data_IF_897534963304
#
_entry.id   IF_897534963304
#
_cell.length_a   1.000
_cell.length_b   1.000
_cell.length_c   1.000
_cell.angle_alpha   90.00
_cell.angle_beta   90.00
_cell.angle_gamma   90.00
#
_symmetry.space_group_name_H-M   'P 1'
#
loop_
_entity.id
_entity.type
_entity.pdbx_description
1 polymer ?
#
# COMPACT_ATOMS: atom_id res chain seq x y z
N UNK A 1 -17.13 -6.83 13.16
CA UNK A 1 -16.30 -8.08 13.83
C UNK A 1 -16.27 -8.35 12.33
N UNK A 2 -15.44 -9.30 11.92
CA UNK A 2 -15.15 -9.79 10.62
C UNK A 2 -16.17 -11.13 10.37
N UNK A 3 -16.57 -11.34 9.37
CA UNK A 3 -18.02 -12.31 9.97
C UNK A 3 -17.52 -13.83 10.13
N UNK A 4 -16.57 -13.93 9.64
CA UNK A 4 -15.93 -15.40 9.21
C UNK A 4 -15.09 -15.89 10.21
N UNK A 5 -14.92 -16.77 10.72
CA UNK A 5 -14.35 -17.63 11.82
C UNK A 5 -13.44 -19.16 11.26
N UNK A 6 -13.34 -19.26 9.72
CA UNK A 6 -12.81 -20.11 8.80
C UNK A 6 -11.34 -20.36 9.31
N UNK A 7 -10.77 -21.21 9.39
CA UNK A 7 -9.15 -21.50 9.79
C UNK A 7 -8.26 -21.16 8.75
N UNK A 8 -7.80 -20.33 8.60
CA UNK A 8 -6.82 -20.23 7.45
C UNK A 8 -5.76 -21.57 7.16
N UNK A 9 -5.41 -21.39 6.17
CA UNK A 9 -3.93 -22.63 5.62
C UNK A 9 -2.63 -21.70 6.44
N UNK A 10 -2.46 -23.03 7.50
CA UNK A 10 -1.20 -22.80 8.39
C UNK A 10 0.23 -22.70 7.01
N UNK A 11 0.69 -21.17 7.18
CA UNK A 11 1.66 -21.69 6.59
C UNK A 11 2.95 -21.81 7.38
N UNK A 12 3.14 -21.85 8.99
CA UNK A 12 4.18 -22.30 9.66
C UNK A 12 4.99 -20.79 9.18
N UNK A 13 4.72 -19.60 9.64
CA UNK A 13 5.50 -18.82 9.44
C UNK A 13 6.36 -18.33 10.70
N UNK A 14 6.00 -18.77 11.75
CA UNK A 14 7.06 -18.72 13.24
C UNK A 14 5.97 -18.15 14.18
N UNK A 15 6.38 -17.91 15.15
CA UNK A 15 5.81 -17.34 16.49
C UNK A 15 5.60 -16.03 16.13
N UNK A 16 6.34 -15.12 16.18
CA UNK A 16 6.19 -13.55 15.93
C UNK A 16 5.65 -13.44 14.36
N UNK A 17 5.39 -14.22 13.81
CA UNK A 17 4.67 -13.85 12.62
C UNK A 17 2.90 -13.81 12.93
N UNK A 18 2.53 -14.86 13.92
CA UNK A 18 1.53 -15.11 14.58
C UNK A 18 0.53 -14.13 15.25
N UNK A 19 1.52 -13.77 16.39
CA UNK A 19 1.15 -12.56 17.25
C UNK A 19 1.07 -11.84 16.29
N UNK A 20 1.75 -10.92 16.02
CA UNK A 20 1.40 -10.04 14.39
C UNK A 20 0.28 -10.37 13.98
N UNK A 21 -0.08 -11.33 13.26
CA UNK A 21 -1.33 -12.00 12.97
C UNK A 21 -2.40 -11.52 14.06
N UNK A 22 -2.58 -11.61 15.30
CA UNK A 22 -3.60 -12.17 15.75
C UNK A 22 -3.86 -10.58 16.19
N UNK A 23 -2.40 -10.01 16.73
CA UNK A 23 -2.84 -7.95 16.66
C UNK A 23 -3.18 -7.50 16.01
N UNK A 24 -3.12 -8.22 14.97
CA UNK A 24 -3.58 -6.61 13.87
C UNK A 24 -5.01 -7.08 13.10
N UNK A 25 -5.12 -8.63 13.53
CA UNK A 25 -6.87 -9.25 13.60
C UNK A 25 -7.79 -8.83 14.28
N UNK A 26 -7.34 -8.71 15.75
CA UNK A 26 -8.31 -8.02 16.56
C UNK A 26 -8.32 -6.48 16.83
N UNK A 27 -7.12 -5.81 16.65
CA UNK A 27 -7.55 -4.43 16.23
C UNK A 27 -8.09 -4.29 14.65
N UNK A 28 -7.91 -4.93 14.07
CA UNK A 28 -8.84 -4.65 12.81
C UNK A 28 -9.96 -5.19 12.78
N UNK A 29 -11.00 -5.89 13.65
CA UNK A 29 -11.90 -6.29 13.77
C UNK A 29 -12.74 -5.64 14.88
N UNK A 30 -11.86 -5.04 15.66
CA UNK A 30 -12.74 -4.41 16.34
C UNK A 30 -13.11 -2.23 16.13
N UNK A 31 -11.51 -2.29 15.93
CA UNK A 31 -11.38 -0.74 15.05
C UNK A 31 -11.76 -0.38 13.74
N UNK A 32 -11.99 -1.23 12.84
CA UNK A 32 -11.70 -0.81 11.59
C UNK A 32 -12.54 -1.71 10.82
N UNK A 33 -13.21 -2.83 11.08
CA UNK A 33 -14.14 -3.77 10.17
C UNK A 33 -15.58 -2.88 10.46
N UNK A 34 -16.07 -2.69 11.65
CA UNK A 34 -17.64 -1.78 11.64
C UNK A 34 -17.57 -1.08 11.60
N UNK A 35 -17.02 0.33 10.61
CA UNK A 35 -16.33 1.21 10.00
C UNK A 35 -16.34 1.29 8.63
N UNK A 36 -16.33 0.22 8.04
CA UNK A 36 -15.58 -0.04 6.86
C UNK A 36 -16.70 0.47 5.60
N UNK A 37 -18.09 0.27 6.17
CA UNK A 37 -18.88 0.67 5.21
C UNK A 37 -19.13 2.45 5.16
N UNK A 38 -19.06 3.06 5.93
CA UNK A 38 -18.90 4.10 6.28
C UNK A 38 -17.53 5.03 6.29
N UNK A 39 -16.63 4.23 5.69
CA UNK A 39 -15.89 4.70 5.68
C UNK A 39 -15.47 4.75 4.10
N UNK A 40 -16.01 4.17 3.04
CA UNK A 40 -16.46 3.84 1.54
C UNK A 40 -17.24 4.91 1.50
N UNK A 41 -18.45 4.94 2.56
CA UNK A 41 -19.59 6.04 1.80
C UNK A 41 -19.01 7.61 2.13
N UNK A 42 -18.50 8.33 2.98
CA UNK A 42 -17.91 9.09 3.43
C UNK A 42 -16.68 9.73 2.73
N UNK A 43 -15.79 8.78 1.67
CA UNK A 43 -14.35 8.65 1.65
C UNK A 43 -13.38 9.37 2.54
N UNK A 44 -14.01 9.32 3.91
CA UNK A 44 -12.84 9.82 5.05
C UNK A 44 -12.09 8.63 5.54
N UNK A 45 -10.74 9.00 5.57
CA UNK A 45 -10.04 8.17 6.62
C UNK A 45 -10.37 8.70 8.34
N UNK A 46 -10.78 7.55 8.75
CA UNK A 46 -10.87 7.53 10.63
C UNK A 46 -9.39 8.46 10.98
N UNK A 47 -8.87 9.37 11.46
CA UNK A 47 -8.03 9.52 12.04
C UNK A 47 -6.87 9.57 13.33
N UNK A 48 -7.88 8.53 14.22
CA UNK A 48 -8.11 8.20 15.26
C UNK A 48 -7.24 7.12 14.90
N UNK A 49 -7.39 6.51 13.92
CA UNK A 49 -6.84 5.09 13.87
C UNK A 49 -5.24 5.12 14.23
N UNK A 50 -4.71 6.44 13.41
CA UNK A 50 -2.91 6.56 13.74
C UNK A 50 -2.35 6.59 14.45
N UNK A 51 -2.70 7.03 16.15
CA UNK A 51 -2.22 6.98 17.26
C UNK A 51 -2.46 5.73 17.76
N UNK A 52 -3.60 4.91 17.17
CA UNK A 52 -3.89 3.51 17.60
C UNK A 52 -2.89 2.78 17.29
N UNK A 53 -2.48 2.59 15.34
CA UNK A 53 -1.52 2.25 15.19
C UNK A 53 -0.50 2.30 15.64
N UNK A 54 -0.17 3.35 15.72
CA UNK A 54 1.19 3.52 16.42
C UNK A 54 1.77 3.16 18.16
N UNK A 55 0.30 3.24 18.52
CA UNK A 55 0.17 2.37 19.89
C UNK A 55 0.59 1.00 20.02
N UNK A 56 0.34 0.43 18.56
CA UNK A 56 0.35 -1.22 18.27
C UNK A 56 1.81 -0.94 17.85
N UNK A 57 2.77 -0.57 17.66
CA UNK A 57 4.25 -0.38 16.81
C UNK A 57 4.50 -0.81 15.62
N UNK A 58 3.01 -0.55 14.85
CA UNK A 58 2.90 -1.49 13.51
C UNK A 58 2.85 -0.26 12.37
N UNK A 59 3.70 1.08 12.64
CA UNK A 59 3.94 2.01 11.91
C UNK A 59 5.79 2.28 11.66
N UNK A 60 6.29 1.44 12.76
CA UNK A 60 7.83 1.42 12.78
C UNK A 60 8.00 0.05 12.86
N UNK A 61 7.14 -1.30 12.14
CA UNK A 61 7.77 -2.49 11.69
C UNK A 61 9.16 -3.21 11.60
N UNK A 62 8.99 -2.24 11.01
CA UNK A 62 10.59 -3.09 9.88
C UNK A 62 11.81 -1.54 10.25
N UNK A 63 11.46 -0.68 11.03
CA UNK A 63 12.53 0.28 11.81
C UNK A 63 13.20 -0.39 13.08
N UNK A 64 14.53 0.19 12.99
CA UNK A 64 15.51 -0.18 14.08
C UNK A 64 14.68 0.13 15.33
N UNK A 65 14.93 -0.34 16.66
CA UNK A 65 14.45 0.21 17.96
C UNK A 65 15.35 1.52 18.43
N UNK A 66 16.53 1.72 18.45
CA UNK A 66 16.88 2.77 18.16
C UNK A 66 16.50 4.22 17.45
N UNK A 67 15.40 4.21 16.62
CA UNK A 67 14.51 4.94 15.96
C UNK A 67 13.43 5.00 16.81
N UNK A 68 12.88 4.02 17.72
CA UNK A 68 11.42 3.67 17.72
C UNK A 68 10.66 2.71 17.16
N UNK A 69 11.23 2.10 16.49
CA UNK A 69 10.64 1.39 15.55
C UNK A 69 10.60 -0.65 16.52
N UNK A 70 9.99 -1.73 16.13
CA UNK A 70 9.93 -3.02 16.32
C UNK A 70 10.98 -3.93 16.20
N UNK A 71 11.64 -3.08 14.78
CA UNK A 71 13.06 -4.54 14.62
C UNK A 71 12.67 -5.31 13.63
N UNK A 72 11.55 -5.62 13.62
CA UNK A 72 10.77 -6.96 12.78
C UNK A 72 10.92 -6.65 11.12
N UNK A 73 10.19 -7.60 10.58
CA UNK A 73 10.92 -7.86 9.23
C UNK A 73 9.61 -7.35 8.36
N UNK A 74 9.57 -8.04 6.73
CA UNK A 74 9.06 -6.99 5.83
C UNK A 74 7.73 -8.36 5.92
N UNK A 75 8.12 -9.69 6.06
CA UNK A 75 7.25 -10.65 6.40
C UNK A 75 6.00 -9.84 7.05
N UNK A 76 6.42 -9.65 8.83
CA UNK A 76 5.43 -8.83 9.64
C UNK A 76 4.46 -8.01 9.08
N UNK A 77 5.12 -7.00 8.25
CA UNK A 77 4.87 -6.11 7.51
C UNK A 77 3.31 -6.26 6.74
N UNK A 78 3.73 -7.33 5.86
CA UNK A 78 2.53 -7.90 4.99
C UNK A 78 1.73 -9.02 5.49
N UNK A 79 1.76 -9.04 6.43
CA UNK A 79 0.75 -9.75 7.42
C UNK A 79 -0.35 -8.84 8.24
N UNK A 80 0.52 -7.44 8.58
CA UNK A 80 0.18 -6.08 8.79
C UNK A 80 -0.72 -5.66 7.88
N UNK A 81 -0.57 -5.58 6.90
CA UNK A 81 -1.24 -4.84 5.47
C UNK A 81 -2.16 -5.75 5.08
N UNK A 82 -2.30 -7.24 5.23
CA UNK A 82 -3.19 -8.17 4.85
C UNK A 82 -4.25 -8.00 5.80
N UNK A 83 -4.36 -7.97 7.02
CA UNK A 83 -5.30 -7.87 7.91
C UNK A 83 -5.71 -6.93 8.17
N UNK A 84 -5.27 -5.45 8.42
CA UNK A 84 -5.89 -4.33 7.73
C UNK A 84 -6.89 -4.69 6.58
N UNK A 85 -6.08 -4.92 5.27
CA UNK A 85 -6.94 -4.80 4.25
C UNK A 85 -8.19 -5.86 4.26
N UNK A 86 -8.15 -6.75 4.96
CA UNK A 86 -9.19 -7.82 5.17
C UNK A 86 -10.60 -7.05 5.47
N UNK A 87 -10.29 -6.17 6.18
CA UNK A 87 -11.42 -4.91 7.51
C UNK A 87 -11.31 -4.01 6.56
N UNK A 88 -10.82 -2.80 5.72
CA UNK A 88 -10.57 -2.09 4.95
C UNK A 88 -9.50 -1.94 3.95
N UNK A 89 -9.60 -2.36 2.71
CA UNK A 89 -8.61 -2.21 1.93
C UNK A 89 -7.92 -0.87 2.00
N UNK A 90 -8.78 0.58 2.07
CA UNK A 90 -8.45 1.90 2.09
C UNK A 90 -7.51 2.11 3.49
N UNK A 91 -8.09 1.51 4.14
CA UNK A 91 -7.25 1.86 5.72
C UNK A 91 -5.54 1.36 5.52
N UNK A 92 -5.85 -0.29 5.01
CA UNK A 92 -4.65 -0.86 4.88
C UNK A 92 -3.94 -0.26 3.22
N UNK A 93 -4.00 0.47 2.38
CA UNK A 93 -3.45 1.16 1.25
C UNK A 93 -2.86 2.95 2.49
N UNK A 94 -3.95 3.11 3.20
CA UNK A 94 -2.73 4.21 4.08
C UNK A 94 -1.93 4.05 4.83
N UNK A 95 -2.06 2.63 5.34
CA UNK A 95 -1.04 2.36 6.20
C UNK A 95 -0.05 2.03 5.46
N UNK A 96 0.33 1.50 4.61
CA UNK A 96 1.50 1.00 3.71
C UNK A 96 1.63 2.13 3.05
N UNK A 97 0.95 3.27 2.36
CA UNK A 97 1.48 4.70 2.03
C UNK A 97 2.40 5.35 3.17
N UNK A 98 2.42 5.35 4.51
CA UNK A 98 2.72 5.75 5.77
C UNK A 98 4.02 5.11 6.27
N UNK A 99 3.72 3.49 6.09
CA UNK A 99 4.65 2.94 7.02
C UNK A 99 6.18 2.27 6.19
N UNK A 100 5.47 1.98 5.03
CA UNK A 100 6.51 1.60 3.97
C UNK A 100 6.98 2.66 2.63
N UNK A 101 5.99 3.47 2.43
CA UNK A 101 6.65 4.26 0.86
C UNK A 101 6.77 5.19 2.11
N UNK A 102 6.86 6.24 2.74
CA UNK A 102 7.46 7.16 3.72
C UNK A 102 8.35 6.88 5.02
N UNK A 103 7.71 6.37 6.08
CA UNK A 103 8.95 5.71 7.29
C UNK A 103 10.26 4.91 6.50
N UNK A 104 9.80 3.75 5.72
CA UNK A 104 10.79 2.79 5.26
C UNK A 104 11.56 3.73 4.38
N UNK A 105 11.04 4.55 3.36
CA UNK A 105 12.19 5.58 2.87
C UNK A 105 12.91 6.42 3.59
N UNK A 106 12.43 7.14 4.41
CA UNK A 106 13.53 8.08 5.07
C UNK A 106 14.45 6.64 6.22
N UNK A 107 14.04 5.71 6.51
CA UNK A 107 14.84 4.78 7.22
C UNK A 107 15.84 4.02 6.82
N UNK A 108 15.94 3.64 5.07
CA UNK A 108 16.26 3.26 4.00
C UNK A 108 17.73 4.61 3.72
N UNK A 109 17.30 5.59 3.86
CA UNK A 109 18.00 6.25 2.68
C UNK A 109 18.33 7.59 3.48
N UNK A 110 17.64 8.11 4.71
CA UNK A 110 18.08 9.16 5.60
C UNK A 110 19.39 8.82 6.25
N UNK A 111 20.19 10.02 6.51
CA UNK A 111 20.98 10.45 7.15
C UNK A 111 20.63 10.02 9.21
N UNK A 112 21.52 10.39 10.00
CA UNK A 112 21.29 10.10 11.43
C UNK A 112 20.12 11.11 11.92
N UNK A 113 20.37 12.43 11.69
CA UNK A 113 19.86 13.20 12.32
C UNK A 113 18.27 13.87 11.50
N UNK A 114 18.54 13.08 10.34
CA UNK A 114 16.71 13.20 9.62
C UNK A 114 16.35 11.59 10.30
N UNK A 115 16.51 10.87 10.63
CA UNK A 115 16.11 9.48 10.65
C UNK A 115 15.63 10.12 12.24
N UNK A 116 16.23 10.65 13.23
CA UNK A 116 16.16 11.00 14.84
C UNK A 116 14.96 12.17 15.02
N UNK A 117 15.01 12.54 13.72
CA UNK A 117 14.13 14.13 13.47
C UNK A 117 12.76 13.51 13.08
N UNK A 118 12.36 12.68 12.23
CA UNK A 118 11.50 12.14 11.55
C UNK A 118 10.40 11.04 12.07
N UNK A 119 11.16 9.91 12.63
CA UNK A 119 10.82 8.30 12.35
C UNK A 119 10.06 8.22 13.80
N UNK A 120 10.62 8.67 14.91
CA UNK A 120 9.78 8.88 16.05
C UNK A 120 8.40 9.33 16.05
N UNK A 121 8.32 10.28 15.73
CA UNK A 121 7.07 11.09 15.29
C UNK A 121 6.02 10.19 14.10
N UNK A 122 6.37 9.90 13.20
CA UNK A 122 5.77 8.84 12.07
C UNK A 122 5.30 7.45 12.87
N UNK A 123 6.00 6.97 13.31
CA UNK A 123 6.05 5.94 14.25
C UNK A 123 5.11 5.96 15.16
N UNK A 124 5.07 6.72 16.32
CA UNK A 124 3.76 7.26 17.04
C UNK A 124 2.36 7.44 16.30
N UNK A 125 2.13 7.92 15.33
CA UNK A 125 1.38 8.15 14.54
C UNK A 125 0.39 9.77 14.67
N UNK A 126 1.83 10.19 15.70
CA UNK A 126 1.74 11.77 15.37
C UNK A 126 1.83 12.89 14.25
N UNK A 127 2.91 12.34 13.68
CA UNK A 127 2.79 12.79 11.62
C UNK A 127 2.06 11.48 10.98
N UNK A 128 1.20 12.01 10.12
CA UNK A 128 0.99 11.32 9.21
C UNK A 128 1.77 11.05 7.83
N UNK A 129 2.53 10.51 7.10
CA UNK A 129 3.71 10.32 6.32
C UNK A 129 3.51 9.90 4.83
N UNK A 130 3.83 10.64 4.01
CA UNK A 130 3.30 9.92 2.56
C UNK A 130 4.48 10.00 1.29
N UNK A 131 4.53 9.68 0.31
CA UNK A 131 5.58 9.71 -0.69
C UNK A 131 4.59 10.56 -2.10
N UNK A 132 5.67 11.47 -2.68
CA UNK A 132 5.14 12.18 -3.59
C UNK A 132 5.56 11.94 -4.85
N UNK A 133 5.54 11.53 -5.75
CA UNK A 133 6.30 10.69 -6.87
C UNK A 133 5.67 11.28 -8.35
N UNK A 134 4.70 10.39 -8.79
CA UNK A 134 3.54 10.72 -9.77
C UNK A 134 3.14 12.20 -10.05
N UNK A 135 2.61 12.64 -11.32
CA UNK A 135 2.50 13.71 -11.70
C UNK A 135 1.41 13.33 -12.74
N UNK A 136 0.36 14.58 -12.94
CA UNK A 136 -0.75 14.66 -14.22
C UNK A 136 -0.17 13.64 -15.47
N UNK A 137 1.27 14.02 -16.20
CA UNK A 137 1.91 13.63 -17.06
C UNK A 137 2.17 12.41 -17.40
N UNK A 138 3.03 11.99 -15.98
CA UNK A 138 4.15 11.46 -15.46
C UNK A 138 4.10 10.22 -14.05
N UNK A 139 2.96 9.10 -14.81
CA UNK A 139 2.96 8.15 -14.16
C UNK A 139 3.34 6.83 -14.18
N UNK A 140 3.03 6.20 -14.96
CA UNK A 140 4.11 4.70 -15.64
C UNK A 140 5.74 5.23 -16.08
N UNK A 141 5.90 6.38 -16.61
CA UNK A 141 7.11 6.79 -16.93
C UNK A 141 7.68 8.00 -15.76
N UNK A 142 7.21 7.82 -14.62
CA UNK A 142 8.31 8.63 -13.46
C UNK A 142 9.41 9.46 -13.77
N UNK A 143 10.26 8.92 -14.24
CA UNK A 143 11.69 9.65 -14.57
C UNK A 143 11.27 10.93 -15.44
N UNK A 144 10.27 10.93 -16.36
CA UNK A 144 9.93 12.36 -17.13
C UNK A 144 9.06 13.76 -15.98
N UNK A 145 9.19 13.37 -15.15
CA UNK A 145 8.51 14.35 -13.96
C UNK A 145 9.48 15.68 -14.44
N UNK A 146 8.04 16.69 -14.52
CA UNK A 146 8.46 18.16 -14.99
C UNK A 146 8.14 18.88 -13.55
N UNK A 147 8.15 18.54 -12.18
CA UNK A 147 8.56 19.11 -11.41
C UNK A 147 9.70 19.08 -10.88
N UNK A 148 10.06 20.74 -10.80
CA UNK A 148 11.99 21.18 -10.97
C UNK A 148 12.09 22.16 -9.29
N UNK A 149 13.61 21.23 -8.66
CA UNK A 149 14.12 22.05 -7.87
C UNK A 149 15.32 22.80 -8.16
N UNK A 150 15.23 23.97 -7.86
CA UNK A 150 16.32 25.30 -7.99
C UNK A 150 16.87 25.17 -6.69
N UNK A 151 18.47 25.25 -6.92
CA UNK A 151 19.10 25.31 -5.44
C UNK A 151 19.20 26.96 -5.12
N UNK A 152 18.94 27.49 -4.42
CA UNK A 152 19.38 28.81 -4.02
C UNK A 152 19.91 28.76 -2.65
N UNK A 153 20.93 29.21 -2.13
CA UNK A 153 22.08 29.07 -0.95
C UNK A 153 21.79 27.75 -0.41
N UNK A 154 21.48 28.32 0.26
CA UNK A 154 21.02 26.96 1.46
C UNK A 154 19.65 26.21 1.47
N UNK A 155 19.24 26.00 0.18
CA UNK A 155 18.43 25.67 -0.26
C UNK A 155 17.95 25.70 -1.38
N UNK A 156 16.57 24.56 -1.41
CA UNK A 156 16.14 24.40 -3.06
C UNK A 156 14.69 24.96 -2.90
N UNK A 157 14.26 25.72 -3.82
CA UNK A 157 12.97 26.09 -4.30
C UNK A 157 12.63 25.08 -5.55
N UNK A 158 11.07 24.48 -5.10
CA UNK A 158 10.60 23.13 -5.80
C UNK A 158 9.20 24.08 -6.24
N UNK A 159 9.12 24.18 -7.59
CA UNK A 159 7.53 24.65 -8.18
C UNK A 159 7.60 23.05 -9.24
N UNK A 160 6.14 22.93 -9.41
CA UNK A 160 5.04 22.11 -9.76
C UNK A 160 4.07 21.12 -9.45
N UNK A 161 3.26 20.49 -9.47
CA UNK A 161 2.70 19.72 -8.60
C UNK A 161 2.99 17.95 -8.76
N UNK A 162 2.22 17.35 -8.06
CA UNK A 162 1.94 15.98 -7.85
C UNK A 162 0.68 15.36 -7.71
N UNK A 163 0.39 14.47 -8.33
CA UNK A 163 -0.94 14.24 -8.58
C UNK A 163 -0.98 12.42 -8.07
N UNK A 164 -2.19 12.16 -7.26
CA UNK A 164 -2.59 10.82 -6.77
C UNK A 164 -1.96 10.42 -5.60
N UNK A 165 -1.62 11.52 -4.71
CA UNK A 165 -0.87 11.32 -3.17
C UNK A 165 -2.00 10.90 -2.62
N UNK A 166 -1.64 9.79 -2.46
CA UNK A 166 -1.91 8.78 -0.85
C UNK A 166 -1.61 9.77 0.15
N UNK A 167 -2.36 9.71 1.11
CA UNK A 167 -2.53 10.73 2.59
C UNK A 167 -2.08 12.34 2.27
N UNK A 168 -1.67 12.69 0.91
CA UNK A 168 -1.40 14.02 0.62
C UNK A 168 -2.22 15.28 1.55
N UNK A 169 -3.64 14.40 1.61
CA UNK A 169 -4.39 15.83 2.60
C UNK A 169 -3.78 16.02 3.85
N UNK A 170 -3.63 15.14 4.50
CA UNK A 170 -3.13 14.76 5.78
C UNK A 170 -1.85 14.46 6.23
N UNK A 171 -0.75 14.45 5.33
CA UNK A 171 0.25 14.44 5.68
C UNK A 171 1.21 15.20 6.44
N UNK A 172 2.15 15.04 7.09
CA UNK A 172 2.73 15.84 8.25
C UNK A 172 3.91 15.63 7.61
N UNK A 173 4.79 14.78 6.65
CA UNK A 173 6.26 14.54 6.43
C UNK A 173 5.86 13.51 4.72
N UNK A 174 6.50 14.68 3.92
CA UNK A 174 6.67 13.64 2.93
C UNK A 174 7.95 13.30 2.18
N UNK A 175 8.42 12.56 1.27
CA UNK A 175 8.84 12.45 0.84
C UNK A 175 9.04 12.36 -1.13
N UNK A 176 9.15 13.48 -1.04
CA UNK A 176 8.72 14.49 -2.63
C UNK A 176 9.95 14.28 -3.46
N UNK A 177 9.88 13.78 -4.75
CA UNK A 177 10.77 13.50 -5.85
C UNK A 177 10.65 14.84 -6.88
N UNK A 178 11.63 15.57 -7.02
CA UNK A 178 11.95 17.05 -8.34
C UNK A 178 13.43 16.83 -8.70
N UNK A 179 13.16 17.24 -10.42
CA UNK A 179 13.99 17.35 -11.17
C UNK A 179 15.00 18.40 -10.89
N UNK A 180 16.67 18.45 -10.60
CA UNK A 180 17.51 19.15 -9.82
C UNK A 180 18.18 19.51 -11.07
N UNK A 181 18.63 19.17 -12.28
CA UNK A 181 19.15 18.53 -13.40
C UNK A 181 17.91 18.37 -14.29
N UNK A 182 17.91 19.63 -15.49
CA UNK A 182 17.11 19.13 -16.70
C UNK A 182 17.76 18.04 -17.32
N UNK A 183 19.58 18.62 -17.62
CA UNK A 183 20.54 17.67 -18.55
C UNK A 183 20.59 16.31 -18.11
N UNK A 184 20.65 16.12 -16.94
CA UNK A 184 21.07 15.03 -16.77
C UNK A 184 20.51 13.69 -16.80
N UNK A 185 18.99 13.51 -17.01
CA UNK A 185 18.36 12.56 -17.40
C UNK A 185 17.67 11.95 -15.74
N UNK A 186 17.41 10.63 -15.22
CA UNK A 186 17.05 9.85 -14.23
C UNK A 186 18.14 10.37 -13.30
N UNK A 187 19.71 11.12 -13.40
CA UNK A 187 20.22 11.47 -12.36
C UNK A 187 20.08 12.95 -12.16
N UNK A 188 19.26 13.49 -12.91
CA UNK A 188 19.11 15.05 -12.36
C UNK A 188 17.72 15.04 -11.86
N UNK A 189 17.72 13.82 -10.45
CA UNK A 189 16.19 13.71 -10.05
C UNK A 189 16.85 13.32 -8.20
N UNK A 190 16.35 14.30 -7.59
CA UNK A 190 16.50 14.21 -6.21
C UNK A 190 15.80 14.48 -5.39
N UNK A 191 15.48 13.17 -4.18
CA UNK A 191 14.32 13.13 -3.31
C UNK A 191 14.95 14.22 -2.00
N UNK A 192 13.24 14.67 -1.48
CA UNK A 192 13.30 15.63 -0.78
C UNK A 192 12.12 15.34 0.98
N UNK A 193 12.86 15.45 1.85
CA UNK A 193 11.74 15.72 2.94
C UNK A 193 11.18 16.95 3.26
N UNK A 194 9.47 16.69 2.94
CA UNK A 194 9.12 18.14 3.12
C UNK A 194 8.52 17.96 3.90
N UNK A 195 8.07 18.86 4.86
CA UNK A 195 7.10 19.22 5.88
C UNK A 195 5.68 20.33 5.35
N UNK A 196 4.80 19.45 6.29
CA UNK A 196 3.63 20.57 6.09
C UNK A 196 4.13 21.91 6.59
N UNK A 197 3.41 22.64 6.03
CA UNK A 197 3.80 24.17 6.63
C UNK A 197 5.08 24.84 5.89
N UNK A 198 5.68 24.22 5.03
CA UNK A 198 6.49 24.19 4.12
C UNK A 198 6.50 25.81 3.67
N UNK A 199 6.55 26.65 3.68
CA UNK A 199 6.29 28.19 2.48
C UNK A 199 6.16 27.42 1.13
N UNK A 200 5.37 27.97 0.52
CA UNK A 200 4.69 27.44 -0.77
C UNK A 200 4.51 26.50 -1.18
N UNK A 201 4.35 25.45 -0.45
CA UNK A 201 3.71 24.08 -0.65
C UNK A 201 2.09 23.93 0.04
N UNK A 202 1.27 23.37 -0.58
CA UNK A 202 -0.30 23.23 -0.32
C UNK A 202 -0.73 21.65 -1.41
N UNK A 203 -1.97 21.57 -0.47
CA UNK A 203 -2.84 20.53 -0.93
C UNK A 203 -4.12 21.48 -2.01
N UNK A 204 -4.35 20.50 -3.18
CA UNK A 204 -5.23 21.16 -4.08
C UNK A 204 -6.37 19.76 -3.78
N UNK A 205 -7.51 19.75 -4.72
CA UNK A 205 -8.35 18.95 -4.60
C UNK A 205 -8.17 17.30 -4.31
N UNK A 206 -9.04 17.33 -2.79
CA UNK A 206 -9.11 15.69 -3.13
C UNK A 206 -10.11 14.95 -3.55
N UNK A 207 -9.42 14.12 -3.81
CA UNK A 207 -9.59 13.69 -4.98
C UNK A 207 -11.11 11.85 -4.89
N UNK A 208 -12.02 12.44 -5.62
CA UNK A 208 -13.29 11.51 -5.70
C UNK A 208 -13.17 9.92 -6.53
N UNK A 209 -12.83 9.06 -5.83
CA UNK A 209 -11.88 7.70 -6.48
C UNK A 209 -13.41 6.69 -6.53
N UNK A 210 -13.14 5.45 -7.54
CA UNK A 210 -14.04 4.29 -7.81
C UNK A 210 -14.31 3.62 -6.74
N UNK A 211 -12.55 3.47 -5.91
CA UNK A 211 -12.61 2.69 -5.14
C UNK A 211 -11.82 3.13 -3.68
N UNK A 212 -10.76 2.23 -2.91
CA UNK A 212 -10.04 2.74 -2.06
C UNK A 212 -10.63 4.57 -1.27
N UNK A 213 -12.05 4.00 -1.19
CA UNK A 213 -12.78 5.14 -0.76
C UNK A 213 -12.62 5.44 1.02
N UNK A 214 -12.25 6.66 1.36
CA UNK A 214 -11.32 6.86 2.78
C UNK A 214 -10.38 6.58 2.69
N UNK A 215 -9.20 6.32 1.70
CA UNK A 215 -7.92 6.58 1.76
C UNK A 215 -7.54 8.05 1.10
N UNK A 216 -7.38 9.18 1.84
CA UNK A 216 -7.04 10.17 1.62
C UNK A 216 -6.09 10.43 0.87
N UNK A 217 -6.25 11.27 -0.87
CA UNK A 217 -5.63 11.46 -2.10
C UNK A 217 -6.04 12.43 -2.22
N UNK A 218 -5.07 13.15 -2.94
CA UNK A 218 -4.78 14.57 -3.54
C UNK A 218 -3.83 14.72 -4.82
N UNK A 219 -3.72 16.12 -5.44
CA UNK A 219 -3.39 16.69 -5.78
C UNK A 219 -2.20 17.42 -4.87
N UNK A 220 -0.68 17.63 -4.86
CA UNK A 220 0.38 18.66 -4.14
C UNK A 220 0.66 19.61 -4.89
N UNK A 221 0.63 20.63 -4.49
CA UNK A 221 1.13 21.91 -5.31
C UNK A 221 2.15 22.43 -4.27
N UNK A 222 3.82 23.17 -5.52
CA UNK A 222 4.60 23.67 -5.02
C UNK A 222 4.72 24.76 -5.83
N UNK A 223 4.58 25.72 -5.21
CA UNK A 223 4.80 27.15 -5.96
C UNK A 223 5.88 27.89 -4.88
N UNK A 224 6.85 27.94 -5.59
CA UNK A 224 8.16 28.15 -5.05
C UNK A 224 8.23 27.56 -3.49
N UNK A 225 8.20 26.40 -3.53
CA UNK A 225 8.45 26.02 -2.26
C UNK A 225 9.81 25.98 -1.69
N UNK A 226 10.35 26.76 -0.13
CA UNK A 226 11.26 26.42 -0.10
C UNK A 226 11.66 25.20 1.18
N UNK A 227 12.71 24.26 0.46
CA UNK A 227 13.21 23.13 1.24
C UNK A 227 14.70 23.33 1.11
N UNK A 228 14.82 23.43 3.01
CA UNK A 228 15.68 23.29 3.67
C UNK A 228 16.79 22.32 2.50
N UNK A 229 18.46 22.90 2.49
CA UNK A 229 19.13 21.57 1.98
C UNK A 229 19.64 20.51 2.91
N UNK A 230 19.47 20.73 3.92
CA UNK A 230 19.11 19.60 5.26
C UNK A 230 17.71 18.29 4.63
N UNK A 231 17.30 18.52 4.12
CA UNK A 231 15.94 17.81 4.37
C UNK A 231 16.09 17.30 2.54
N UNK A 232 17.16 17.28 1.51
CA UNK A 232 17.66 16.59 0.52
C UNK A 232 17.72 14.98 1.57
N UNK A 233 16.93 13.86 0.75
CA UNK A 233 17.22 12.59 1.44
C UNK A 233 18.05 11.73 0.55
N UNK A 234 19.17 11.25 1.09
CA UNK A 234 20.02 10.82 0.33
C UNK A 234 21.61 11.74 -0.12
N UNK A 235 21.52 12.09 -1.42
CA UNK A 235 22.19 12.75 -2.18
C UNK A 235 21.59 13.74 -3.37
N UNK A 236 22.10 14.87 -3.52
CA UNK A 236 21.52 15.82 -4.82
C UNK A 236 21.70 14.61 -6.29
N UNK A 237 20.68 14.58 -7.04
CA UNK A 237 20.97 13.50 -8.13
C UNK A 237 20.93 11.93 -7.71
N UNK A 238 20.65 11.77 -6.88
CA UNK A 238 20.55 10.58 -6.43
C UNK A 238 18.98 9.59 -6.39
N UNK A 239 17.63 10.98 -6.58
CA UNK A 239 16.50 10.21 -6.23
C UNK A 239 16.17 9.09 -6.72
N UNK A 240 16.72 9.05 -8.21
CA UNK A 240 16.13 7.45 -8.99
C UNK A 240 16.64 6.17 -8.11
N UNK A 241 17.79 6.57 -7.28
CA UNK A 241 18.38 5.23 -6.35
C UNK A 241 17.44 5.42 -5.09
N UNK A 242 17.14 6.57 -4.66
CA UNK A 242 16.12 6.18 -3.12
C UNK A 242 15.03 5.79 -3.94
N UNK A 243 14.21 6.13 -4.98
CA UNK A 243 13.10 5.45 -5.56
C UNK A 243 13.14 4.08 -6.15
N UNK A 244 14.02 3.59 -6.87
CA UNK A 244 14.34 2.18 -6.65
C UNK A 244 14.50 1.19 -5.49
N UNK A 245 15.59 1.65 -4.76
CA UNK A 245 15.43 1.25 -3.69
C UNK A 245 14.28 0.57 -3.06
N UNK A 246 13.56 1.45 -2.59
CA UNK A 246 12.38 1.63 -1.77
C UNK A 246 11.43 0.45 -2.86
N UNK A 247 10.98 0.75 -4.00
CA UNK A 247 9.83 0.23 -4.94
C UNK A 247 9.85 -1.66 -4.62
N UNK A 248 10.96 -2.27 -4.68
CA UNK A 248 10.71 -4.09 -4.59
C UNK A 248 10.28 -3.89 -3.51
N UNK A 249 10.80 -3.22 -2.20
CA UNK A 249 10.28 -3.78 -0.54
C UNK A 249 8.59 -2.90 -1.03
N UNK A 250 8.12 -1.91 -1.66
CA UNK A 250 7.17 -1.48 -1.77
C UNK A 250 5.48 -2.29 -2.28
N UNK A 251 6.44 -3.18 -3.64
CA UNK A 251 5.94 -4.04 -4.44
C UNK A 251 5.31 -5.14 -3.09
N UNK A 252 6.68 -5.66 -2.59
CA UNK A 252 6.52 -7.00 -2.08
C UNK A 252 5.31 -6.48 -0.41
N UNK A 253 5.39 -5.56 0.09
CA UNK A 253 4.38 -5.03 0.88
C UNK A 253 3.44 -4.58 0.04
N UNK A 254 2.83 -3.95 -0.60
CA UNK A 254 1.28 -3.71 -0.94
C UNK A 254 1.10 -4.96 -1.96
N UNK A 255 1.83 -5.92 -2.45
CA UNK A 255 0.55 -6.75 -2.52
C UNK A 255 0.19 -7.92 -1.31
N UNK A 256 0.33 -7.51 -0.30
CA UNK A 256 -0.29 -7.82 1.12
C UNK A 256 -1.78 -8.00 0.59
N UNK A 257 -2.03 -6.58 0.19
CA UNK A 257 -3.60 -5.59 0.14
C UNK A 257 -4.40 -6.87 -0.26
N UNK A 258 -4.04 -7.13 -1.91
CA UNK A 258 -4.67 -8.15 -2.89
C UNK A 258 -5.39 -8.95 -1.80
N UNK A 259 -4.23 -9.52 -1.28
CA UNK A 259 -4.24 -11.13 -0.01
C UNK A 259 -5.82 -10.50 0.84
N UNK A 260 -5.56 -9.64 1.24
CA UNK A 260 -6.52 -9.57 2.61
C UNK A 260 -7.85 -9.00 1.46
N UNK A 261 -8.08 -8.62 0.43
CA UNK A 261 -9.30 -8.42 -0.19
C UNK A 261 -10.19 -9.92 -0.58
N UNK A 262 -8.61 -10.73 -1.31
CA UNK A 262 -9.17 -11.95 -1.31
C UNK A 262 -9.97 -13.16 -0.19
N UNK A 263 -9.30 -12.98 0.88
CA UNK A 263 -9.80 -13.26 2.23
C UNK A 263 -11.00 -12.58 2.85
N UNK A 264 -11.28 -11.16 2.49
CA UNK A 264 -12.68 -10.87 2.67
C UNK A 264 -13.88 -11.17 2.04
N UNK A 265 -13.43 -11.43 0.64
CA UNK A 265 -14.17 -12.24 0.20
C UNK A 265 -14.97 -13.80 0.34
N UNK A 266 -13.74 -14.14 0.61
CA UNK A 266 -13.87 -15.70 1.29
C UNK A 266 -14.82 -15.66 2.51
N UNK A 267 -14.65 -14.70 3.01
CA UNK A 267 -15.27 -14.05 4.83
C UNK A 267 -16.76 -13.67 4.38
N UNK A 268 -17.23 -13.59 3.51
CA UNK A 268 -18.73 -12.84 3.19
C UNK A 268 -19.01 -14.04 2.18
N UNK A 269 -18.56 -14.81 1.32
CA UNK A 269 -18.87 -15.64 0.79
C UNK A 269 -19.29 -17.14 1.04
N UNK A 270 -18.50 -17.65 2.39
CA UNK A 270 -18.77 -18.77 3.01
C UNK A 270 -19.87 -19.00 3.83
N UNK A 271 -20.03 -18.03 4.79
CA UNK A 271 -21.40 -18.01 5.39
C UNK A 271 -22.74 -18.10 4.86
N UNK A 272 -22.55 -17.15 3.52
CA UNK A 272 -23.78 -17.16 2.28
C UNK A 272 -24.46 -18.13 1.82
N UNK A 273 -23.23 -18.74 1.41
CA UNK A 273 -23.43 -20.27 0.76
C UNK A 273 -23.90 -21.00 1.33
N UNK A 274 -24.18 -21.28 2.83
CA UNK A 274 -24.79 -21.49 3.83
C UNK A 274 -26.06 -21.76 3.90
N UNK A 275 -26.48 -20.31 4.19
CA UNK A 275 -27.31 -19.94 4.61
C UNK A 275 -28.53 -19.63 3.59
N UNK A 276 -28.22 -18.70 2.04
CA UNK A 276 -29.00 -18.72 0.77
C UNK A 276 -29.27 -20.13 0.38
N UNK A 277 -31.00 -20.61 0.49
CA UNK A 277 -31.39 -21.56 -0.70
C UNK A 277 -31.91 -21.27 -1.28
N UNK A 278 -31.51 -22.27 -2.28
CA UNK A 278 -32.16 -22.13 -3.72
C UNK A 278 -32.59 -23.89 -4.33
N UNK A 279 -33.58 -24.06 -4.72
CA UNK A 279 -33.85 -25.47 -5.36
C UNK A 279 -34.39 -26.23 -4.26
N UNK A 280 -34.66 -26.16 -3.01
CA UNK A 280 -35.06 -26.28 -1.74
C UNK A 280 -33.44 -27.10 -1.09
N UNK A 281 -31.87 -26.33 -1.20
CA UNK A 281 -30.90 -26.49 -0.68
C UNK A 281 -30.14 -25.51 -0.46
N UNK A 282 -29.26 -25.44 0.13
CA UNK A 282 -28.17 -24.59 0.41
C UNK A 282 -27.26 -24.08 -0.91
N UNK A 283 -27.06 -22.97 -1.37
CA UNK A 283 -26.54 -23.19 -2.75
C UNK A 283 -25.35 -23.43 -2.79
N UNK A 284 -24.19 -23.38 -1.68
CA UNK A 284 -22.70 -23.84 -1.41
C UNK A 284 -23.06 -25.57 -1.56
N UNK A 285 -24.30 -26.52 -1.86
CA UNK A 285 -23.97 -27.47 -2.45
C UNK A 285 -24.29 -28.21 -3.92
N UNK A 286 -24.13 -26.59 -4.48
CA UNK A 286 -24.10 -26.88 -6.07
C UNK A 286 -23.06 -26.44 -6.82
N UNK A 287 -22.80 -27.78 -7.49
CA UNK A 287 -21.31 -27.83 -8.24
C UNK A 287 -20.36 -26.99 -8.87
N UNK A 288 -21.50 -25.82 -9.34
CA UNK A 288 -20.60 -24.60 -10.01
C UNK A 288 -20.64 -23.80 -8.79
N UNK A 289 -20.99 -23.62 -7.64
CA UNK A 289 -21.15 -22.84 -6.52
C UNK A 289 -19.60 -23.29 -6.19
N UNK A 290 -19.32 -25.04 -5.77
CA UNK A 290 -18.40 -25.18 -5.28
C UNK A 290 -17.00 -24.91 -6.10
N UNK A 291 -16.96 -25.13 -7.38
CA UNK A 291 -16.16 -25.13 -8.48
C UNK A 291 -15.46 -23.08 -8.22
N UNK A 292 -16.77 -22.54 -8.22
CA UNK A 292 -15.92 -21.40 -8.08
C UNK A 292 -15.49 -20.63 -6.49
N UNK A 293 -15.84 -21.70 -5.25
CA UNK A 293 -15.12 -21.46 -4.13
C UNK A 293 -13.76 -22.18 -4.23
N UNK A 294 -13.50 -23.11 -4.98
CA UNK A 294 -12.25 -23.71 -4.94
C UNK A 294 -11.42 -22.81 -5.63
N UNK A 295 -11.57 -22.31 -7.18
CA UNK A 295 -10.92 -21.33 -7.58
C UNK A 295 -10.07 -20.15 -6.75
N UNK A 296 -11.54 -19.72 -5.38
CA UNK A 296 -11.48 -18.22 -5.18
C UNK A 296 -9.98 -18.94 -3.66
N UNK A 297 -10.56 -20.18 -3.30
CA UNK A 297 -9.30 -20.45 -2.52
C UNK A 297 -8.22 -20.80 -2.42
N UNK A 298 -8.48 -21.43 -3.42
CA UNK A 298 -7.10 -22.22 -4.32
C UNK A 298 -6.01 -20.78 -4.94
N UNK A 299 -6.61 -20.04 -5.46
CA UNK A 299 -6.23 -18.24 -6.16
C UNK A 299 -5.55 -17.50 -4.72
N UNK A 300 -6.33 -17.25 -3.69
CA UNK A 300 -5.94 -16.44 -2.58
C UNK A 300 -4.55 -17.47 -2.04
N UNK A 301 -4.88 -18.52 -1.64
CA UNK A 301 -3.00 -19.74 -1.14
C UNK A 301 -2.51 -19.38 -2.05
N UNK A 302 -2.32 -19.79 -3.29
CA UNK A 302 -1.38 -19.18 -4.22
C UNK A 302 -0.86 -17.79 -4.23
N UNK A 303 -1.44 -17.11 -4.04
CA UNK A 303 -0.97 -15.65 -3.83
C UNK A 303 -0.58 -15.44 -2.78
N UNK A 304 -0.82 -15.74 -1.30
CA UNK A 304 -0.50 -15.59 -0.02
C UNK A 304 1.29 -16.28 0.21
N UNK A 305 1.19 -17.68 -0.36
CA UNK A 305 2.34 -18.35 -0.88
C UNK A 305 3.25 -17.66 -1.36
N UNK A 306 3.21 -17.22 -2.51
CA UNK A 306 4.35 -15.86 -3.31
C UNK A 306 4.48 -15.11 -2.58
N UNK A 307 3.62 -13.88 -2.52
CA UNK A 307 3.87 -12.51 -1.77
C UNK A 307 4.63 -12.86 -0.24
N UNK A 308 4.66 -14.04 0.90
CA UNK A 308 5.06 -14.08 1.75
C UNK A 308 6.59 -14.83 1.71
N UNK A 309 6.73 -15.18 0.37
CA UNK A 309 8.19 -15.94 -0.16
C UNK A 309 8.90 -14.99 -0.50
N UNK A 310 8.46 -14.24 -1.18
CA UNK A 310 9.17 -12.81 -1.64
C UNK A 310 9.39 -11.53 -0.54
N UNK A 311 7.93 -11.59 0.74
CA UNK A 311 8.85 -10.72 2.09
C UNK A 311 9.80 -11.27 2.49
N UNK A 312 10.07 -13.11 2.94
CA UNK A 312 10.89 -13.29 3.51
C UNK A 312 12.08 -13.13 2.91
N UNK A 313 11.91 -12.67 1.44
CA UNK A 313 13.24 -12.71 0.25
C UNK A 313 14.06 -11.35 0.98
N UNK A 314 12.80 -10.47 0.63
CA UNK A 314 13.10 -9.27 1.28
C UNK A 314 14.09 -8.86 2.57
N UNK A 315 13.91 -9.57 3.92
CA UNK A 315 14.18 -10.07 4.87
C UNK A 315 15.80 -10.19 5.08
N UNK A 316 16.09 -10.84 3.67
CA UNK A 316 17.58 -11.30 3.69
C UNK A 316 18.40 -10.40 2.73
N UNK A 317 17.74 -9.50 2.46
CA UNK A 317 18.09 -8.31 1.79
C UNK A 317 18.49 -9.67 0.32
N UNK A 318 17.20 -10.27 -0.53
CA UNK A 318 17.78 -11.15 -1.58
C UNK A 318 16.23 -11.34 -2.47
N UNK A 319 15.65 -10.19 -2.57
CA UNK A 319 14.82 -9.85 -3.29
C UNK A 319 15.13 -9.34 -4.45
N UNK A 320 14.51 -9.76 -5.40
CA UNK A 320 15.07 -9.14 -7.00
C UNK A 320 13.76 -8.32 -7.21
N UNK A 321 13.54 -7.51 -8.91
CA UNK A 321 12.95 -6.72 -9.16
C UNK A 321 11.19 -7.68 -10.06
N UNK A 322 12.07 -8.86 -10.02
CA UNK A 322 11.10 -9.57 -10.91
C UNK A 322 10.29 -10.63 -10.02
N UNK A 323 11.01 -10.69 -8.85
CA UNK A 323 9.95 -11.38 -7.88
C UNK A 323 9.21 -10.25 -7.03
N UNK A 324 9.32 -9.11 -6.62
CA UNK A 324 8.56 -8.46 -5.91
C UNK A 324 7.29 -7.94 -7.05
N UNK A 325 7.97 -7.23 -8.58
CA UNK A 325 6.40 -7.52 -9.60
C UNK A 325 5.87 -8.52 -10.02
N UNK A 326 6.29 -9.22 -9.71
CA UNK A 326 5.47 -10.96 -9.74
C UNK A 326 4.80 -11.45 -8.62
N UNK A 327 4.65 -10.66 -7.80
CA UNK A 327 3.87 -11.25 -6.45
C UNK A 327 2.90 -10.37 -6.49
N UNK A 328 3.11 -8.68 -6.78
CA UNK A 328 2.03 -7.98 -7.04
C UNK A 328 1.35 -7.96 -7.99
N UNK A 329 1.75 -8.37 -9.34
CA UNK A 329 1.04 -8.70 -10.23
C UNK A 329 -0.08 -9.71 -10.17
N UNK A 330 0.73 -11.05 -9.95
CA UNK A 330 -0.51 -11.92 -9.67
C UNK A 330 -1.47 -11.89 -8.57
N UNK A 331 -1.15 -11.25 -7.37
CA UNK A 331 -2.01 -11.00 -6.42
C UNK A 331 -3.14 -9.74 -6.60
N UNK A 332 -3.00 -8.75 -7.61
CA UNK A 332 -4.15 -7.75 -8.15
C UNK A 332 -4.57 -8.65 -8.56
N UNK A 333 -4.20 -9.09 -9.83
CA UNK A 333 -5.49 -9.58 -10.99
C UNK A 333 -6.21 -10.41 -10.49
N UNK A 334 -5.75 -11.36 -9.65
CA UNK A 334 -6.49 -12.52 -8.83
C UNK A 334 -7.25 -11.87 -8.45
N UNK A 335 -7.40 -10.61 -6.95
CA UNK A 335 -8.21 -10.41 -6.36
C UNK A 335 -9.21 -9.60 -6.83
N UNK A 336 -8.69 -9.17 -8.35
CA UNK A 336 -10.10 -8.45 -8.66
C UNK A 336 -10.92 -9.71 -9.67
N UNK A 337 -10.25 -10.33 -9.92
CA UNK A 337 -11.32 -11.82 -10.32
C UNK A 337 -11.52 -12.57 -9.12
N UNK A 338 -11.45 -12.55 -8.12
CA UNK A 338 -11.98 -13.34 -6.86
C UNK A 338 -12.98 -12.09 -6.30
N UNK A 339 -13.20 -11.36 -6.66
CA UNK A 339 -14.22 -10.02 -5.72
C UNK A 339 -15.45 -10.32 -6.91
N UNK A 340 -15.06 -10.35 -8.27
CA UNK A 340 -16.05 -10.52 -9.21
C UNK A 340 -16.99 -11.92 -8.96
N UNK A 341 -16.18 -13.30 -8.26
CA UNK A 341 -16.68 -14.42 -8.53
C UNK A 341 -17.44 -13.88 -7.03
N UNK A 342 -16.99 -13.20 -5.86
CA UNK A 342 -17.17 -12.85 -4.71
C UNK A 342 -19.50 -12.16 -5.19
N UNK A 343 -18.91 -10.98 -5.92
CA UNK A 343 -20.43 -10.75 -6.61
C UNK A 343 -20.85 -11.74 -7.35
N UNK A 344 -20.92 -12.68 -8.18
CA UNK A 344 -21.48 -13.31 -8.79
C UNK A 344 -22.18 -14.48 -7.81
N UNK A 345 -21.44 -15.32 -6.96
CA UNK A 345 -22.31 -16.07 -5.79
C UNK A 345 -22.94 -15.45 -4.89
N UNK A 346 -23.15 -14.20 -4.69
CA UNK A 346 -24.26 -13.63 -4.09
C UNK A 346 -24.97 -13.53 -4.48
N UNK A 347 -25.21 -13.89 -6.05
CA UNK A 347 -26.01 -13.05 -7.01
C UNK A 347 -26.56 -11.51 -6.81
N UNK A 348 -27.93 -11.45 -6.86
CA UNK A 348 -28.65 -10.04 -6.45
C UNK A 348 -27.86 -9.62 -5.37
N UNK A 349 -28.02 -10.30 -4.83
CA UNK A 349 -27.28 -9.60 -3.09
C UNK A 349 -25.85 -9.04 -3.12
N UNK A 350 -24.84 -9.49 -4.41
CA UNK A 350 -23.78 -9.14 -4.59
C UNK A 350 -23.75 -7.60 -5.46
N UNK A 351 -25.00 -7.65 -5.95
CA UNK A 351 -24.77 -6.50 -6.78
C UNK A 351 -25.65 -5.37 -6.33
N UNK A 352 -25.89 -5.05 -5.31
CA UNK A 352 -26.50 -4.07 -3.96
C UNK A 352 -25.18 -3.48 -2.94
N UNK A 353 -25.42 -2.34 -2.67
CA UNK A 353 -24.37 -1.86 -1.18
C UNK A 353 -24.22 -2.64 -0.09
N UNK A 354 -25.48 -3.64 0.19
CA UNK A 354 -25.80 -3.94 1.68
C UNK A 354 -25.06 -5.24 1.24
N UNK A 355 -24.12 -5.66 0.28
CA UNK A 355 -23.13 -6.78 1.28
C UNK A 355 -21.22 -5.78 0.50
N UNK A 356 -20.59 -6.10 1.08
CA UNK A 356 -19.46 -5.45 0.72
C UNK A 356 -18.55 -5.68 -0.26
N UNK A 357 -19.28 -6.81 -1.03
CA UNK A 357 -18.48 -7.27 -2.12
C UNK A 357 -18.42 -6.43 -3.74
N UNK A 358 -19.23 -5.26 -3.77
CA UNK A 358 -18.84 -4.06 -4.97
C UNK A 358 -17.78 -3.13 -4.47
N UNK A 359 -17.73 -2.80 -2.94
CA UNK A 359 -16.55 -2.49 -2.64
C UNK A 359 -15.59 -3.26 -2.13
N UNK A 360 -15.12 -4.30 -2.31
CA UNK A 360 -14.19 -5.14 -2.71
C UNK A 360 -13.49 -5.38 -4.11
N UNK A 361 -14.43 -5.18 -5.13
CA UNK A 361 -14.12 -5.31 -6.38
C UNK A 361 -13.74 -3.66 -7.05
N UNK A 362 -13.81 -2.72 -6.14
CA UNK A 362 -13.50 -1.33 -6.49
C UNK A 362 -12.56 -0.78 -5.73
N UNK A 363 -11.77 -1.62 -4.68
CA UNK A 363 -10.64 -1.48 -4.18
C UNK A 363 -9.83 -2.00 -4.63
N UNK A 364 -10.61 -3.66 -5.31
CA UNK A 364 -8.91 -4.46 -5.69
C UNK A 364 -8.55 -3.65 -6.76
N UNK A 365 -9.17 -3.11 -7.56
CA UNK A 365 -8.89 -2.52 -8.91
C UNK A 365 -7.85 -1.86 -9.11
N UNK A 366 -7.86 -1.03 -7.82
CA UNK A 366 -6.21 -0.20 -7.25
C UNK A 366 -4.86 -0.97 -8.23
N UNK A 367 -4.95 -2.22 -7.19
CA UNK A 367 -3.72 -3.07 -6.79
C UNK A 367 -2.81 -3.30 -8.36
N UNK A 368 -3.86 -3.41 -9.76
CA UNK A 368 -3.79 -3.63 -11.24
C UNK A 368 -2.92 -1.96 -11.93
N UNK A 369 -3.21 -1.08 -11.13
CA UNK A 369 -2.55 0.68 -11.20
C UNK A 369 -1.54 0.90 -10.69
N UNK A 370 -1.69 0.83 -9.40
CA UNK A 370 -0.78 1.98 -8.21
C UNK A 370 0.95 0.57 -8.45
N UNK A 371 1.61 1.57 -7.36
CA UNK A 371 2.91 0.69 -7.65
C UNK A 371 3.38 0.47 -9.15
N UNK A 372 3.19 0.81 -10.51
CA UNK A 372 3.51 0.36 -11.34
C UNK A 372 2.40 -0.72 -12.01
N UNK A 373 1.74 0.06 -13.38
CA UNK A 373 0.78 -1.13 -13.93
C UNK A 373 0.73 -2.41 -13.97
N UNK A 374 -0.37 -3.45 -14.30
CA UNK A 374 -0.14 -4.56 -14.41
C UNK A 374 1.03 -4.78 -15.99
N UNK A 375 0.77 -4.26 -16.71
CA UNK A 375 1.86 -3.90 -18.07
C UNK A 375 3.01 -3.86 -18.04
N UNK A 376 3.23 -2.41 -17.02
CA UNK A 376 4.62 -2.46 -16.49
C UNK A 376 5.54 -3.40 -16.05
N UNK A 377 4.90 -4.12 -14.71
CA UNK A 377 5.24 -5.26 -14.31
C UNK A 377 5.28 -6.23 -15.17
N UNK A 378 4.39 -6.73 -16.21
CA UNK A 378 5.35 -7.61 -17.08
C UNK A 378 6.34 -6.70 -17.96
N UNK A 379 6.02 -5.73 -18.50
CA UNK A 379 7.41 -5.17 -19.02
C UNK A 379 8.62 -5.31 -18.49
N UNK A 380 8.78 -5.00 -17.26
CA UNK A 380 9.63 -5.26 -16.11
C UNK A 380 10.22 -6.69 -15.71
N UNK A 381 9.51 -7.68 -15.46
CA UNK A 381 9.68 -9.36 -15.45
C UNK A 381 10.34 -9.48 -16.91
N UNK A 382 9.59 -9.45 -18.14
CA UNK A 382 10.22 -10.10 -18.66
C UNK A 382 11.50 -9.44 -19.56
N UNK A 383 11.84 -8.05 -19.29
CA UNK A 383 12.98 -7.96 -19.59
C UNK A 383 14.36 -8.22 -18.50
N UNK A 384 14.31 -8.23 -17.01
CA UNK A 384 14.93 -8.24 -16.21
C UNK A 384 15.48 -10.33 -16.69
N UNK A 385 14.25 -11.02 -16.78
CA UNK A 385 14.63 -12.47 -17.39
C UNK A 385 15.24 -12.40 -18.67
N UNK A 386 15.05 -11.83 -19.70
CA UNK A 386 15.95 -11.80 -20.57
C UNK A 386 17.50 -11.57 -20.29
N UNK A 387 17.53 -10.19 -19.79
CA UNK A 387 18.78 -9.42 -19.29
C UNK A 387 20.05 -10.34 -18.71
N UNK A 388 18.95 -11.48 -17.99
CA UNK A 388 19.85 -12.24 -17.02
C UNK A 388 19.98 -13.45 -17.46
N UNK A 389 19.54 -13.76 -18.78
CA UNK A 389 19.23 -15.12 -19.32
C UNK A 389 20.82 -15.11 -20.59
N UNK A 390 21.46 -14.06 -20.91
CA UNK A 390 21.86 -13.95 -22.15
C UNK A 390 23.24 -13.69 -21.75
#
# INVERSE_FOLDING_TARGET
>A
MIPNSYRMFNFDLGETADAIRETVFAFSSNEIAPRAAEIDKSNQFPRDLWPKMGALGLHGITVEEEYGGTGLGYLEHCIAVEEMSRASAAVGLSYGAHSNLCVNQIRRNGNDAQKRKYLPKLISGEHVGSLAMSEPNSGSDVVSMATRAEKKGDRFVLNGSKMWITNGPVADTLVVYARTDANAGPRGITAFIVEKGMKGFSTAQKLDKLGMRGSDTCELVFDNCEVPEENVLSEVGRGVNVLMSGLDYERAVLAAGPIGIMQACMDVVLPYVHERKQFGQPIGTFQLVQGKLADMYTTMNASRAYVYAVAKACDRGETTREDAAGAILYAAEKATQCALDAIQLLGGNGYINDYPTGRLLRDAKLYEIGAGTSEIRRMLIGRELFDKSA
#
